data_IF_085149332841
#
_entry.id   IF_085149332841
#
_cell.length_a   1.000
_cell.length_b   1.000
_cell.length_c   1.000
_cell.angle_alpha   90.00
_cell.angle_beta   90.00
_cell.angle_gamma   90.00
#
_symmetry.space_group_name_H-M   'P 1'
#
loop_
_entity.id
_entity.type
_entity.pdbx_description
1 polymer ?
#
# COMPACT_ATOMS: atom_id res chain seq x y z
N UNK A 1 45.53 24.36 -0.76
CA UNK A 1 43.77 23.78 -0.11
C UNK A 1 43.71 23.22 -1.75
N UNK A 2 43.42 21.88 -1.91
CA UNK A 2 43.26 20.77 -2.62
C UNK A 2 42.59 20.37 -2.68
N UNK A 3 41.28 21.15 -3.77
CA UNK A 3 39.95 20.46 -4.03
C UNK A 3 39.93 19.29 -4.55
N UNK A 4 39.28 18.15 -3.71
CA UNK A 4 39.12 16.89 -4.56
C UNK A 4 38.02 16.61 -5.16
N UNK A 5 38.48 16.47 -6.49
CA UNK A 5 36.75 16.46 -6.76
C UNK A 5 36.38 14.75 -6.63
N UNK A 6 35.48 14.58 -6.18
CA UNK A 6 34.25 13.29 -5.91
C UNK A 6 33.88 13.00 -7.85
N UNK A 7 34.54 11.79 -8.47
CA UNK A 7 33.35 11.81 -9.19
C UNK A 7 32.37 11.02 -8.90
N UNK A 8 31.25 11.47 -9.05
CA UNK A 8 29.81 10.37 -9.06
C UNK A 8 30.03 10.02 -10.21
N UNK A 9 30.35 8.76 -10.01
CA UNK A 9 29.95 7.40 -11.48
C UNK A 9 28.59 7.10 -11.51
N UNK A 10 27.63 8.17 -11.99
CA UNK A 10 26.59 7.43 -12.39
C UNK A 10 26.37 6.70 -13.21
N UNK A 11 26.38 5.08 -12.62
CA UNK A 11 26.17 3.42 -13.37
C UNK A 11 24.74 4.00 -13.74
N UNK A 12 24.00 4.63 -14.32
CA UNK A 12 22.92 4.31 -15.15
C UNK A 12 22.71 3.22 -15.28
N UNK A 13 21.96 2.36 -14.61
CA UNK A 13 21.01 1.22 -15.01
C UNK A 13 20.66 0.96 -15.65
N UNK A 14 20.42 0.59 -17.39
CA UNK A 14 19.60 0.95 -18.49
C UNK A 14 18.76 -0.85 -18.16
N UNK A 15 17.65 -0.41 -17.29
CA UNK A 15 16.89 -1.06 -17.05
C UNK A 15 16.25 -1.04 -18.61
N UNK A 16 16.44 -1.51 -19.59
CA UNK A 16 15.39 -2.02 -20.82
C UNK A 16 14.55 -2.63 -20.37
N UNK A 17 12.98 -2.12 -19.90
CA UNK A 17 11.44 -2.56 -20.02
C UNK A 17 11.64 -3.37 -21.25
N UNK A 18 12.02 -4.56 -20.71
CA UNK A 18 11.39 -5.74 -21.85
C UNK A 18 10.12 -5.88 -21.23
N UNK A 19 9.02 -5.41 -21.31
CA UNK A 19 8.15 -5.81 -21.84
C UNK A 19 7.97 -7.12 -22.47
N UNK A 20 8.49 -8.01 -22.01
CA UNK A 20 8.82 -9.46 -22.92
C UNK A 20 7.53 -9.71 -22.89
N UNK A 21 6.80 -9.98 -24.44
CA UNK A 21 5.41 -10.63 -24.76
C UNK A 21 5.97 -12.15 -24.49
N UNK A 22 6.38 -12.84 -23.30
CA UNK A 22 6.80 -13.66 -23.01
C UNK A 22 5.64 -14.44 -22.99
N UNK A 23 5.18 -15.61 -24.17
CA UNK A 23 3.89 -15.92 -24.53
C UNK A 23 4.37 -17.11 -23.56
N UNK A 24 3.69 -17.19 -21.72
CA UNK A 24 3.89 -18.02 -20.88
C UNK A 24 2.89 -19.11 -20.97
N UNK A 25 3.28 -20.08 -21.48
CA UNK A 25 1.75 -21.11 -20.98
C UNK A 25 1.79 -21.96 -19.98
N UNK A 26 1.32 -20.76 -18.69
CA UNK A 26 1.22 -21.22 -17.26
C UNK A 26 0.08 -20.37 -16.48
N UNK A 27 -0.17 -20.86 -15.24
CA UNK A 27 -0.89 -19.60 -14.53
C UNK A 27 -0.16 -18.20 -14.27
N UNK A 28 -0.82 -17.09 -13.92
CA UNK A 28 -0.41 -15.86 -13.51
C UNK A 28 0.71 -15.95 -12.45
N UNK A 29 0.76 -17.07 -11.34
CA UNK A 29 1.66 -17.42 -10.01
C UNK A 29 3.04 -18.23 -10.91
N UNK A 30 2.97 -18.86 -11.96
CA UNK A 30 3.88 -19.20 -12.48
C UNK A 30 4.65 -18.65 -13.56
N UNK A 31 4.06 -17.70 -14.00
CA UNK A 31 4.44 -16.95 -15.02
C UNK A 31 5.32 -15.80 -14.43
N UNK A 32 4.67 -15.03 -13.25
CA UNK A 32 5.08 -13.98 -12.36
C UNK A 32 6.51 -14.19 -11.36
N UNK A 33 6.51 -15.36 -11.08
CA UNK A 33 7.41 -16.07 -10.27
C UNK A 33 8.83 -14.88 -10.06
N UNK A 34 9.41 -14.74 -10.49
CA UNK A 34 10.49 -13.86 -10.83
C UNK A 34 10.28 -12.27 -10.25
N UNK A 35 8.67 -11.98 -10.40
CA UNK A 35 8.44 -10.76 -10.06
C UNK A 35 7.47 -10.75 -8.73
N UNK A 36 7.00 -11.86 -8.48
CA UNK A 36 6.69 -11.95 -7.12
C UNK A 36 7.56 -11.56 -6.26
N UNK A 37 8.88 -11.67 -6.17
CA UNK A 37 9.98 -11.45 -5.58
C UNK A 37 10.55 -10.54 -5.46
N UNK A 38 10.12 -9.36 -6.65
CA UNK A 38 10.33 -8.09 -6.81
C UNK A 38 8.93 -7.10 -6.32
N UNK A 39 8.08 -7.44 -5.50
CA UNK A 39 6.97 -6.82 -5.19
C UNK A 39 7.22 -6.62 -3.49
N UNK A 40 7.01 -5.40 -3.83
CA UNK A 40 6.66 -4.72 -2.28
C UNK A 40 5.99 -5.52 -1.19
N UNK A 41 6.63 -6.43 -0.25
CA UNK A 41 5.33 -6.59 1.08
C UNK A 41 4.63 -5.47 1.59
N UNK A 42 3.53 -5.79 1.99
CA UNK A 42 2.44 -5.22 2.65
C UNK A 42 3.14 -4.58 3.94
N UNK A 43 4.28 -5.36 4.32
CA UNK A 43 4.78 -4.61 5.87
C UNK A 43 5.49 -3.41 5.19
N UNK A 44 6.25 -3.24 4.19
CA UNK A 44 7.21 -2.26 3.57
C UNK A 44 6.14 -1.06 3.19
N UNK A 45 4.87 -1.18 2.99
CA UNK A 45 4.00 -0.37 2.74
C UNK A 45 3.09 0.91 3.85
N UNK A 46 3.44 -0.30 5.09
CA UNK A 46 3.59 0.44 6.34
C UNK A 46 4.48 1.11 6.76
N UNK A 47 4.62 2.19 6.54
CA UNK A 47 4.67 2.95 6.96
C UNK A 47 5.07 4.13 8.35
N UNK A 48 5.51 2.93 9.57
CA UNK A 48 6.11 3.36 10.54
C UNK A 48 6.07 4.70 10.78
N UNK A 49 5.01 5.68 11.35
CA UNK A 49 5.67 6.93 11.83
C UNK A 49 6.98 7.57 11.82
N UNK A 50 7.54 8.80 10.78
CA UNK A 50 8.58 9.23 11.03
C UNK A 50 9.40 9.94 12.01
N UNK A 51 8.83 9.74 13.46
CA UNK A 51 9.12 10.46 14.60
C UNK A 51 9.80 9.57 15.31
N UNK A 52 11.01 9.61 16.21
CA UNK A 52 11.69 8.93 17.38
C UNK A 52 11.18 8.96 18.70
N UNK A 53 10.11 9.93 18.64
CA UNK A 53 9.17 9.86 20.20
C UNK A 53 7.27 10.20 19.80
N UNK A 54 6.60 9.20 20.31
CA UNK A 54 5.25 9.59 20.94
C UNK A 54 4.62 11.06 20.66
N UNK A 55 3.41 11.62 19.84
CA UNK A 55 2.98 12.54 20.64
C UNK A 55 2.61 12.60 21.79
N UNK A 56 2.47 13.97 22.29
CA UNK A 56 1.76 13.64 23.79
C UNK A 56 0.53 13.66 23.90
N UNK A 57 -0.62 13.70 22.75
CA UNK A 57 -2.05 13.49 22.51
C UNK A 57 -2.04 11.52 22.76
N UNK A 58 -0.87 10.80 22.27
CA UNK A 58 -0.69 9.35 22.79
C UNK A 58 -0.57 8.97 24.09
N UNK A 59 0.16 9.90 24.34
CA UNK A 59 0.62 9.38 26.00
C UNK A 59 -0.90 9.78 26.85
N UNK A 60 -1.98 10.35 26.26
CA UNK A 60 -3.07 10.71 26.88
C UNK A 60 -3.97 9.60 27.17
N UNK A 61 -4.06 8.77 28.18
CA UNK A 61 -4.65 7.64 28.52
C UNK A 61 -5.68 7.99 28.37
N UNK A 62 -6.07 6.33 27.91
CA UNK A 62 -7.68 6.65 27.63
C UNK A 62 -8.52 7.72 26.76
N UNK A 63 -7.66 8.12 26.07
CA UNK A 63 -8.22 9.02 24.84
C UNK A 63 -8.17 8.69 23.38
N UNK A 64 -9.07 8.05 22.74
CA UNK A 64 -9.16 7.75 21.27
C UNK A 64 -8.16 8.86 20.57
N UNK A 65 -7.65 8.57 19.51
CA UNK A 65 -6.28 8.95 18.49
C UNK A 65 -7.66 10.07 17.46
N UNK A 66 -8.44 10.27 17.68
CA UNK A 66 -9.52 11.34 17.26
C UNK A 66 -10.22 11.61 17.94
N UNK A 67 -11.28 12.52 17.43
CA UNK A 67 -12.55 12.62 18.35
C UNK A 67 -13.57 12.30 18.74
N UNK A 68 -13.96 11.64 20.02
CA UNK A 68 -14.66 10.53 20.52
C UNK A 68 -14.87 10.45 21.67
N UNK A 69 -15.53 9.83 22.12
CA UNK A 69 -16.28 9.18 23.71
C UNK A 69 -14.73 7.95 23.88
N UNK A 70 -14.22 7.88 25.11
CA UNK A 70 -13.90 6.92 25.77
C UNK A 70 -14.54 5.38 25.41
N UNK A 71 -14.17 4.13 25.33
CA UNK A 71 -14.68 3.07 25.19
C UNK A 71 -15.64 2.47 23.86
N UNK A 72 -15.59 3.78 23.21
CA UNK A 72 -16.49 3.47 21.62
C UNK A 72 -15.54 2.78 20.32
N UNK A 73 -15.87 1.84 19.98
CA UNK A 73 -15.87 1.78 19.19
C UNK A 73 -14.85 2.90 17.95
N UNK A 74 -13.64 2.75 17.48
CA UNK A 74 -13.57 4.11 16.76
C UNK A 74 -14.62 4.18 15.01
N UNK A 75 -15.43 3.25 15.03
CA UNK A 75 -16.09 2.78 13.88
C UNK A 75 -17.66 4.32 14.06
N UNK A 76 -17.74 4.02 15.60
CA UNK A 76 -18.95 4.95 16.09
C UNK A 76 -18.86 6.37 15.57
N UNK A 77 -17.64 7.03 15.73
CA UNK A 77 -17.33 8.47 16.15
C UNK A 77 -17.04 9.40 14.45
N UNK A 78 -17.66 10.26 14.13
CA UNK A 78 -17.40 11.16 12.52
C UNK A 78 -16.35 11.14 12.80
N UNK A 79 -15.18 11.08 11.43
CA UNK A 79 -13.66 11.15 11.50
C UNK A 79 -13.00 10.76 12.09
N UNK A 80 -12.85 9.35 12.90
CA UNK A 80 -12.34 8.46 12.93
C UNK A 80 -11.74 7.60 11.91
N UNK A 81 -12.74 7.03 11.16
CA UNK A 81 -12.43 6.19 10.53
C UNK A 81 -12.58 6.61 8.97
N UNK A 82 -11.65 6.44 7.86
CA UNK A 82 -12.04 6.94 6.24
C UNK A 82 -13.53 6.16 5.82
N UNK A 83 -13.71 6.60 5.24
CA UNK A 83 -15.00 5.85 4.01
C UNK A 83 -14.54 4.44 4.00
N UNK A 84 -15.38 3.11 4.25
CA UNK A 84 -15.06 1.58 3.97
C UNK A 84 -14.67 1.90 2.27
N UNK A 85 -13.27 1.32 2.11
CA UNK A 85 -12.84 1.27 0.67
C UNK A 85 -13.47 0.53 -0.39
N UNK A 86 -13.78 -0.70 0.14
CA UNK A 86 -14.83 -1.63 -0.15
C UNK A 86 -16.04 -1.79 0.31
N UNK A 87 -17.07 -1.40 -0.80
CA UNK A 87 -18.50 -1.70 -0.35
C UNK A 87 -18.69 -3.16 -0.33
N UNK A 88 -19.65 -3.21 0.26
CA UNK A 88 -20.65 -4.70 0.47
C UNK A 88 -20.90 -5.15 -0.77
N UNK A 89 -21.53 -4.07 -1.59
CA UNK A 89 -22.09 -4.20 -3.18
C UNK A 89 -21.29 -3.69 -3.98
N UNK A 90 -20.50 -5.04 -4.49
CA UNK A 90 -19.61 -5.33 -5.44
C UNK A 90 -21.05 -4.83 -6.98
N UNK A 91 -21.46 -4.36 -7.66
CA UNK A 91 -22.84 -4.63 -8.56
C UNK A 91 -21.72 -4.95 -9.65
N UNK A 92 -22.66 -5.74 -10.04
CA UNK A 92 -22.10 -6.46 -11.72
C UNK A 92 -22.68 -5.02 -12.75
N UNK A 93 -20.97 -5.29 -12.88
CA UNK A 93 -21.14 -4.51 -14.07
C UNK A 93 -21.87 -4.58 -15.47
N UNK A 94 -22.84 -3.95 -16.27
CA UNK A 94 -23.76 -5.00 -17.38
C UNK A 94 -22.97 -5.27 -18.14
N UNK A 95 -21.56 -4.76 -18.70
CA UNK A 95 -19.79 -5.66 -19.31
C UNK A 95 -20.26 -6.54 -18.80
N UNK A 96 -19.67 -7.49 -17.66
CA UNK A 96 -19.69 -8.21 -16.73
C UNK A 96 -20.40 -9.82 -17.09
N UNK A 97 -21.88 -9.01 -17.64
CA UNK A 97 -22.93 -10.09 -17.66
C UNK A 97 -23.28 -11.10 -16.81
N UNK A 98 -22.94 -10.61 -15.31
CA UNK A 98 -23.10 -11.44 -14.37
C UNK A 98 -24.44 -12.27 -14.47
N UNK A 99 -24.48 -13.57 -13.88
CA UNK A 99 -25.75 -13.79 -13.50
C UNK A 99 -26.44 -12.99 -12.31
N UNK A 100 -28.00 -12.49 -13.46
CA UNK A 100 -29.12 -12.41 -11.77
C UNK A 100 -28.92 -13.45 -11.20
N UNK A 101 -28.85 -13.61 -9.78
CA UNK A 101 -29.24 -14.92 -8.84
C UNK A 101 -30.19 -15.16 -9.17
N UNK A 102 -30.36 -16.51 -8.74
CA UNK A 102 -31.71 -17.23 -8.67
C UNK A 102 -31.89 -17.00 -7.19
#
# INVERSE_FOLDING_TARGET
MIVSYMHLSTAVFSQTNHAYTYTCNGSIAECNQEYEMLMESEISRRFLEEKKYISYGALGRDKPACNGERGEAYSKNEGCLPPPSNPENRGCSKYYRCRSDS
#
